data_IF_483236412396
#
_entry.id   IF_483236412396
#
_cell.length_a   1.000
_cell.length_b   1.000
_cell.length_c   1.000
_cell.angle_alpha   90.00
_cell.angle_beta   90.00
_cell.angle_gamma   90.00
#
_symmetry.space_group_name_H-M   'P 1'
#
loop_
_entity.id
_entity.type
_entity.pdbx_description
1 polymer ?
#
# COMPACT_ATOMS: atom_id res chain seq x y z
N UNK A 1 -16.28 52.24 12.50
CA UNK A 1 -16.96 50.99 13.03
C UNK A 1 -16.01 50.79 14.68
N UNK A 2 -17.41 50.54 15.04
CA UNK A 2 -17.34 51.25 16.89
C UNK A 2 -16.36 49.78 17.70
N UNK A 3 -14.82 49.91 18.29
CA UNK A 3 -14.89 49.19 19.04
C UNK A 3 -14.94 49.25 20.76
N UNK A 4 -15.81 48.10 21.18
CA UNK A 4 -16.32 47.98 22.43
C UNK A 4 -15.59 46.88 23.06
N UNK A 5 -14.38 47.64 24.08
CA UNK A 5 -13.56 47.11 24.85
C UNK A 5 -14.65 46.72 26.68
N UNK A 6 -14.75 45.69 26.30
CA UNK A 6 -15.78 45.01 27.44
C UNK A 6 -14.75 44.98 28.88
N UNK A 7 -14.40 45.88 29.99
CA UNK A 7 -14.39 45.43 31.62
C UNK A 7 -14.52 45.01 31.87
N UNK A 8 -14.71 43.73 32.32
CA UNK A 8 -15.60 42.95 33.35
C UNK A 8 -15.04 42.94 34.70
N UNK A 9 -15.29 43.90 35.67
CA UNK A 9 -14.82 44.02 37.14
C UNK A 9 -15.03 42.96 37.32
N UNK A 10 -14.07 42.62 38.58
CA UNK A 10 -14.32 41.24 39.79
C UNK A 10 -14.71 41.87 41.01
N UNK A 11 -15.48 41.20 41.52
CA UNK A 11 -16.56 41.66 42.97
C UNK A 11 -14.92 41.47 43.58
N UNK A 12 -15.15 42.12 44.88
CA UNK A 12 -14.32 42.31 45.92
C UNK A 12 -14.48 41.07 47.45
N UNK A 13 -13.61 39.79 47.15
CA UNK A 13 -13.69 39.10 48.09
C UNK A 13 -13.63 39.37 49.62
N UNK A 14 -15.07 38.73 50.45
CA UNK A 14 -15.57 39.06 51.84
C UNK A 14 -14.52 38.05 52.43
N UNK A 15 -13.86 38.35 53.26
CA UNK A 15 -13.06 37.57 53.75
C UNK A 15 -14.11 37.33 55.44
N UNK A 16 -13.61 35.52 55.48
CA UNK A 16 -14.57 34.71 56.03
C UNK A 16 -14.00 34.82 57.79
N UNK A 17 -14.61 34.99 58.59
CA UNK A 17 -14.52 34.87 60.15
C UNK A 17 -13.86 33.55 60.34
N UNK A 18 -12.83 34.16 61.69
CA UNK A 18 -11.96 33.47 62.46
C UNK A 18 -12.59 32.81 63.87
N UNK A 19 -13.31 31.22 63.48
CA UNK A 19 -13.82 30.87 64.38
C UNK A 19 -12.57 29.29 64.84
N UNK A 20 -11.53 29.52 65.81
CA UNK A 20 -11.35 28.39 66.07
C UNK A 20 -11.46 26.87 66.71
N UNK A 21 -11.87 25.94 66.16
CA UNK A 21 -12.36 24.72 66.82
C UNK A 21 -10.94 23.76 66.37
N UNK A 22 -10.45 23.08 66.83
CA UNK A 22 -9.27 22.45 66.88
C UNK A 22 -9.90 21.09 65.96
N UNK A 23 -10.51 20.42 65.32
CA UNK A 23 -11.12 19.51 65.12
C UNK A 23 -9.78 18.48 64.63
N UNK A 24 -9.56 17.37 65.28
CA UNK A 24 -8.28 16.66 64.59
C UNK A 24 -8.28 16.34 63.39
N UNK A 25 -7.71 17.20 62.67
CA UNK A 25 -8.07 16.78 60.90
C UNK A 25 -7.32 15.66 60.55
N UNK A 26 -8.25 14.44 60.11
CA UNK A 26 -7.37 13.68 59.72
C UNK A 26 -6.89 13.49 58.12
N UNK A 27 -5.48 13.39 58.38
CA UNK A 27 -4.57 13.71 56.82
C UNK A 27 -5.48 13.65 55.57
N UNK A 28 -6.00 14.21 55.34
CA UNK A 28 -6.98 13.87 53.37
C UNK A 28 -6.20 12.14 52.90
N UNK A 29 -6.89 11.67 52.53
CA UNK A 29 -6.35 10.38 51.84
C UNK A 29 -5.33 10.72 50.71
N UNK A 30 -4.61 10.00 50.11
CA UNK A 30 -3.79 10.01 49.05
C UNK A 30 -4.55 10.31 47.60
N UNK A 31 -4.13 11.14 46.96
CA UNK A 31 -5.22 11.70 46.03
C UNK A 31 -5.21 10.03 45.00
N UNK A 32 -5.90 9.11 44.71
CA UNK A 32 -5.84 7.97 43.85
C UNK A 32 -5.35 8.77 42.38
N UNK A 33 -4.17 7.89 42.17
CA UNK A 33 -3.79 8.26 40.71
C UNK A 33 -5.14 8.33 39.38
N UNK A 34 -5.46 9.61 38.63
CA UNK A 34 -6.15 9.33 37.53
C UNK A 34 -6.03 8.56 36.68
N UNK A 35 -6.28 8.28 36.04
CA UNK A 35 -5.99 7.54 34.37
C UNK A 35 -5.44 8.80 33.80
N UNK A 36 -4.04 8.42 33.20
CA UNK A 36 -3.81 9.61 32.16
C UNK A 36 -3.96 9.11 30.41
N UNK A 37 -5.47 10.00 30.13
CA UNK A 37 -5.05 9.79 28.60
C UNK A 37 -4.38 10.69 28.03
N UNK A 38 -4.08 9.93 26.65
CA UNK A 38 -3.23 10.49 25.70
C UNK A 38 -4.32 10.97 24.53
N UNK A 39 -4.10 12.36 23.88
CA UNK A 39 -4.90 12.64 22.82
C UNK A 39 -4.10 11.64 21.21
N UNK A 40 -4.32 11.07 20.54
CA UNK A 40 -3.96 10.70 19.51
C UNK A 40 -3.40 11.35 18.09
N UNK A 41 -2.59 11.65 18.31
CA UNK A 41 -2.02 12.54 16.88
C UNK A 41 -2.58 12.62 15.35
N UNK A 42 -3.20 11.29 15.39
CA UNK A 42 -3.80 11.00 14.03
C UNK A 42 -4.98 11.31 13.69
N UNK A 43 -5.70 10.92 14.72
CA UNK A 43 -7.66 11.30 14.96
C UNK A 43 -8.35 12.05 15.99
N UNK A 44 -7.20 12.32 16.44
CA UNK A 44 -7.84 13.21 17.85
C UNK A 44 -8.48 12.51 18.83
N UNK A 45 -8.43 11.21 18.94
CA UNK A 45 -9.40 10.50 20.07
C UNK A 45 -8.52 10.66 21.05
N UNK A 46 -9.55 10.81 22.42
CA UNK A 46 -8.43 10.87 23.85
C UNK A 46 -8.72 8.95 24.10
N UNK A 47 -7.22 8.49 24.04
CA UNK A 47 -6.92 6.75 24.44
C UNK A 47 -6.78 6.96 25.85
N UNK A 48 -6.62 5.66 26.59
CA UNK A 48 -6.19 5.33 27.62
C UNK A 48 -5.52 4.35 27.22
N UNK A 49 -4.90 3.73 26.42
CA UNK A 49 -3.93 2.89 26.08
C UNK A 49 -2.44 4.34 25.56
N UNK A 50 -1.56 4.16 26.25
CA UNK A 50 -0.21 4.67 26.15
C UNK A 50 0.60 4.69 25.22
N UNK A 51 0.60 3.32 23.98
CA UNK A 51 1.66 3.03 23.33
C UNK A 51 0.72 3.05 22.04
N UNK A 52 -0.70 2.67 22.04
CA UNK A 52 -1.34 3.00 20.72
C UNK A 52 -2.78 3.13 20.94
N UNK A 53 -3.35 4.17 20.11
CA UNK A 53 -4.67 4.34 19.74
C UNK A 53 -5.49 3.72 19.79
N UNK A 54 -6.94 3.39 20.41
CA UNK A 54 -8.29 2.51 20.41
C UNK A 54 -9.41 2.17 19.27
N UNK A 55 -8.98 3.71 18.90
CA UNK A 55 -9.74 3.32 17.73
C UNK A 55 -8.83 3.86 16.20
N UNK A 56 -7.83 4.63 15.93
CA UNK A 56 -7.31 4.23 14.64
C UNK A 56 -6.46 3.40 14.46
N UNK A 57 -5.97 3.21 15.82
CA UNK A 57 -4.84 1.74 16.26
C UNK A 57 -3.68 2.06 15.66
N UNK A 58 -3.55 3.55 15.42
CA UNK A 58 -2.00 4.18 14.97
C UNK A 58 -1.33 4.16 16.39
N UNK A 59 -0.18 3.77 16.29
CA UNK A 59 1.01 3.65 17.36
C UNK A 59 1.77 5.04 17.83
N UNK A 60 1.77 5.28 19.18
CA UNK A 60 2.21 6.56 19.48
C UNK A 60 3.96 6.73 19.56
N UNK A 61 4.61 6.05 19.07
CA UNK A 61 6.13 5.80 18.83
C UNK A 61 6.71 6.94 17.97
N UNK A 62 7.82 7.90 17.88
CA UNK A 62 7.99 8.87 17.54
C UNK A 62 8.36 8.41 15.61
N UNK A 63 8.74 7.37 15.76
CA UNK A 63 9.29 6.81 14.47
C UNK A 63 7.59 6.32 13.90
N UNK A 64 6.93 5.99 14.06
CA UNK A 64 5.56 5.59 13.77
C UNK A 64 4.79 7.91 13.16
N UNK A 65 5.25 8.35 14.44
CA UNK A 65 4.40 9.60 13.87
C UNK A 65 5.51 10.16 12.68
N UNK A 66 6.47 10.00 12.16
CA UNK A 66 7.81 10.64 11.52
C UNK A 66 7.34 9.88 10.26
N UNK A 67 6.62 8.49 10.44
CA UNK A 67 6.71 7.53 8.96
C UNK A 67 4.93 8.20 8.55
N UNK A 68 4.16 8.36 9.61
CA UNK A 68 3.16 8.81 9.00
C UNK A 68 3.20 10.73 8.63
N UNK A 69 4.26 11.16 9.10
CA UNK A 69 4.23 12.89 8.43
C UNK A 69 4.75 12.18 7.19
N UNK A 70 5.52 11.98 7.16
CA UNK A 70 6.39 11.51 5.33
C UNK A 70 5.05 10.79 4.47
N UNK A 71 4.50 10.03 4.88
CA UNK A 71 3.27 9.99 4.56
C UNK A 71 2.13 10.88 3.89
N UNK A 72 2.07 11.99 4.83
CA UNK A 72 0.92 13.13 4.78
C UNK A 72 1.28 13.63 3.48
N UNK A 73 -0.01 13.63 2.94
CA UNK A 73 -0.54 14.85 1.34
C UNK A 73 -1.59 15.51 1.55
N UNK A 74 -1.51 16.44 0.28
CA UNK A 74 -2.85 17.21 -0.04
C UNK A 74 -4.03 16.22 -0.01
N UNK A 75 -3.79 14.76 -0.28
CA UNK A 75 -5.05 13.91 -0.55
C UNK A 75 -5.74 13.52 0.17
N UNK A 76 -6.97 13.51 0.57
CA UNK A 76 -7.86 13.05 1.45
C UNK A 76 -8.53 11.94 0.77
N UNK A 77 -9.16 10.58 1.65
CA UNK A 77 -9.65 10.00 0.85
C UNK A 77 -10.77 9.50 2.13
N UNK A 78 -12.45 10.16 1.41
CA UNK A 78 -13.21 9.91 2.49
C UNK A 78 -13.29 8.54 2.86
N UNK A 79 -13.03 7.65 4.29
CA UNK A 79 -13.27 6.84 4.84
C UNK A 79 -14.37 6.97 6.01
N UNK A 80 -15.79 6.76 6.01
CA UNK A 80 -16.73 6.67 7.04
C UNK A 80 -16.44 6.23 8.78
N UNK A 81 -15.55 5.30 8.56
CA UNK A 81 -15.10 4.41 9.72
C UNK A 81 -13.48 4.95 10.05
N UNK A 82 -12.94 6.22 9.71
CA UNK A 82 -12.03 7.15 10.01
C UNK A 82 -12.18 8.77 9.27
N UNK A 83 -13.01 9.22 9.97
CA UNK A 83 -13.21 10.51 9.62
C UNK A 83 -11.68 11.61 9.27
N UNK A 84 -11.35 11.37 10.73
CA UNK A 84 -10.29 12.37 11.11
C UNK A 84 -8.77 12.01 10.61
N UNK A 85 -8.85 10.75 9.18
CA UNK A 85 -7.49 10.37 8.84
C UNK A 85 -6.71 11.89 7.94
N UNK A 86 -5.55 11.92 8.44
CA UNK A 86 -4.64 12.51 8.15
C UNK A 86 -4.49 12.21 6.27
N UNK A 87 -4.54 13.62 5.83
CA UNK A 87 -4.17 13.22 4.55
C UNK A 87 -2.94 12.72 3.59
N UNK A 88 -2.70 12.04 2.22
CA UNK A 88 -1.67 11.41 1.84
C UNK A 88 -1.15 11.48 0.90
N UNK A 89 -0.08 11.45 0.65
CA UNK A 89 0.62 11.39 -0.58
C UNK A 89 0.69 10.73 -1.75
N UNK A 90 0.61 11.43 -2.75
CA UNK A 90 0.24 10.55 -4.33
C UNK A 90 0.78 9.42 -4.74
N UNK A 91 1.91 9.20 -3.71
CA UNK A 91 2.59 7.97 -4.01
C UNK A 91 1.89 6.86 -3.06
N UNK A 92 0.92 7.30 -2.07
CA UNK A 92 0.30 6.33 -1.41
C UNK A 92 -1.16 6.41 -2.24
N UNK A 93 -1.54 7.16 -2.42
CA UNK A 93 -2.62 7.18 -3.44
C UNK A 93 -2.50 5.97 -5.02
N UNK A 94 -1.06 6.35 -5.45
CA UNK A 94 -0.75 5.10 -6.38
C UNK A 94 -0.74 4.00 -5.87
N UNK A 95 0.01 3.53 -4.74
CA UNK A 95 0.08 2.30 -3.94
C UNK A 95 -1.10 2.01 -4.17
N UNK A 96 -2.22 2.62 -3.33
CA UNK A 96 -3.47 2.19 -3.06
C UNK A 96 -4.56 1.50 -3.95
N UNK A 97 -4.21 2.54 -5.48
CA UNK A 97 -5.10 1.91 -6.24
C UNK A 97 -4.38 0.61 -6.92
N UNK A 98 -3.11 0.56 -7.15
CA UNK A 98 -2.64 -0.65 -7.33
C UNK A 98 -2.69 -1.89 -6.45
N UNK A 99 -3.56 -1.67 -5.38
CA UNK A 99 -3.43 -2.51 -4.19
C UNK A 99 -5.22 -2.72 -4.29
N UNK A 100 -6.02 -2.18 -5.61
CA UNK A 100 -7.63 -2.20 -5.70
C UNK A 100 -8.20 -1.71 -4.22
N UNK A 101 -7.41 -0.96 -3.78
CA UNK A 101 -8.10 -0.06 -1.98
C UNK A 101 -9.02 0.75 -2.49
N UNK A 102 -8.23 1.91 -3.67
CA UNK A 102 -8.85 2.73 -4.05
C UNK A 102 -9.57 2.82 -5.31
N UNK A 103 -10.82 2.45 -5.82
CA UNK A 103 -11.51 2.21 -6.90
C UNK A 103 -12.45 3.62 -7.40
N UNK A 104 -13.21 3.11 -8.61
CA UNK A 104 -13.96 4.35 -9.29
C UNK A 104 -14.51 5.23 -8.68
N UNK A 105 -15.31 4.35 -7.85
CA UNK A 105 -15.99 5.31 -6.61
C UNK A 105 -15.92 5.60 -5.70
N UNK A 106 -14.50 5.55 -5.39
CA UNK A 106 -13.56 6.32 -3.85
C UNK A 106 -13.66 7.95 -3.91
N UNK A 107 -14.53 7.97 -2.75
CA UNK A 107 -14.71 9.60 -2.82
C UNK A 107 -13.28 10.24 -2.03
N UNK A 108 -12.78 11.19 -3.23
CA UNK A 108 -11.75 11.81 -3.09
C UNK A 108 -11.65 12.94 -2.61
N UNK A 109 -10.74 13.96 -2.06
CA UNK A 109 -9.98 15.25 -1.82
C UNK A 109 -8.86 15.96 -2.23
N UNK A 110 -8.40 16.65 -2.83
CA UNK A 110 -7.00 17.16 -3.68
C UNK A 110 -6.83 18.34 -4.42
N UNK A 111 -5.48 18.37 -4.58
CA UNK A 111 -4.89 18.80 -5.40
C UNK A 111 -5.89 19.73 -6.96
N UNK A 112 -6.03 18.59 -7.38
CA UNK A 112 -6.78 18.32 -8.55
C UNK A 112 -8.35 18.15 -8.74
N UNK A 113 -8.94 18.84 -7.63
CA UNK A 113 -10.09 18.34 -7.37
C UNK A 113 -10.48 20.23 -6.85
N UNK A 114 -9.71 20.97 -6.57
CA UNK A 114 -9.99 21.85 -5.81
C UNK A 114 -9.97 22.04 -4.77
N UNK A 115 -9.89 21.12 -3.37
CA UNK A 115 -10.16 20.80 -2.18
C UNK A 115 -11.28 20.49 -2.63
N UNK A 116 -12.45 20.09 -3.45
CA UNK A 116 -14.15 19.44 -3.35
C UNK A 116 -13.66 18.07 -3.18
N UNK A 117 -14.46 17.88 -2.07
CA UNK A 117 -14.91 16.15 -2.13
C UNK A 117 -15.48 15.67 -3.89
N UNK A 118 -15.03 14.36 -4.13
CA UNK A 118 -15.25 14.32 -5.48
C UNK A 118 -14.98 12.61 -5.95
N UNK A 119 -15.72 11.67 -6.75
CA UNK A 119 -15.78 10.48 -6.46
C UNK A 119 -13.88 10.43 -7.81
N UNK A 120 -13.21 9.69 -7.35
CA UNK A 120 -12.06 9.38 -7.71
C UNK A 120 -11.54 9.09 -9.31
N UNK A 121 -13.20 8.41 -10.13
CA UNK A 121 -13.10 8.76 -11.34
C UNK A 121 -13.48 9.72 -11.81
N UNK A 122 -13.86 11.38 -11.03
CA UNK A 122 -13.86 12.51 -11.85
C UNK A 122 -12.66 13.39 -11.18
N UNK A 123 -11.88 12.89 -10.10
CA UNK A 123 -10.77 13.46 -10.12
C UNK A 123 -9.57 13.20 -10.70
N UNK A 124 -8.74 14.88 -11.24
CA UNK A 124 -8.03 14.54 -12.49
C UNK A 124 -6.56 14.03 -11.98
N UNK A 125 -5.99 13.48 -12.78
CA UNK A 125 -4.66 12.39 -12.34
C UNK A 125 -5.13 10.99 -11.73
N UNK A 126 -6.16 10.95 -10.36
CA UNK A 126 -6.66 9.91 -10.13
C UNK A 126 -7.40 8.80 -10.87
N UNK A 127 -8.17 9.33 -11.98
CA UNK A 127 -9.06 8.85 -12.42
C UNK A 127 -7.90 8.40 -13.69
N UNK A 128 -7.00 9.21 -13.94
CA UNK A 128 -5.82 8.40 -15.02
C UNK A 128 -5.32 7.10 -14.29
N UNK A 129 -4.78 7.00 -13.10
CA UNK A 129 -4.27 6.11 -12.44
C UNK A 129 -5.01 5.21 -11.97
N UNK A 130 -6.56 5.23 -12.40
CA UNK A 130 -7.37 3.93 -12.71
C UNK A 130 -7.74 3.56 -14.03
N UNK A 131 -6.96 4.04 -14.84
CA UNK A 131 -7.08 4.35 -16.60
C UNK A 131 -8.39 4.63 -17.33
N UNK A 132 -8.77 5.25 -16.64
CA UNK A 132 -10.10 6.12 -17.25
C UNK A 132 -9.59 7.39 -17.06
N UNK A 133 -10.53 8.44 -18.21
CA UNK A 133 -10.85 9.54 -17.99
C UNK A 133 -11.43 10.93 -17.69
N UNK A 134 -11.07 11.21 -16.84
CA UNK A 134 -12.21 12.10 -15.14
C UNK A 134 -12.90 13.00 -16.36
N UNK A 135 -13.14 13.14 -17.33
CA UNK A 135 -13.82 14.34 -18.19
C UNK A 135 -15.22 13.02 -18.84
N UNK A 136 -14.69 11.77 -19.64
CA UNK A 136 -15.68 11.41 -20.41
C UNK A 136 -16.21 10.05 -19.88
N UNK A 137 -15.12 9.88 -19.21
CA UNK A 137 -15.21 7.94 -18.32
C UNK A 137 -14.53 6.77 -19.30
N UNK A 138 -13.78 7.44 -20.33
CA UNK A 138 -13.19 6.44 -21.58
C UNK A 138 -11.85 5.80 -21.06
N UNK A 139 -11.49 4.67 -21.68
CA UNK A 139 -10.47 4.23 -21.22
C UNK A 139 -8.94 4.62 -21.73
N UNK A 140 -8.10 5.07 -20.66
CA UNK A 140 -6.94 5.48 -20.56
C UNK A 140 -5.84 5.26 -20.48
N UNK A 141 -4.77 4.90 -21.34
CA UNK A 141 -3.37 4.23 -20.94
C UNK A 141 -2.71 5.20 -20.23
N UNK A 142 -1.78 4.93 -19.27
CA UNK A 142 -1.45 5.45 -17.85
C UNK A 142 0.19 5.84 -18.80
N UNK A 143 0.24 7.77 -18.73
CA UNK A 143 1.27 8.51 -19.43
C UNK A 143 1.11 8.84 -20.73
N UNK A 144 -0.22 8.95 -21.39
CA UNK A 144 -0.89 9.37 -22.49
C UNK A 144 -0.88 11.47 -22.13
N UNK A 145 -1.21 12.26 -23.01
CA UNK A 145 -0.94 13.32 -22.54
C UNK A 145 -2.48 13.70 -22.69
N UNK A 146 -3.06 13.29 -23.32
CA UNK A 146 -4.56 13.84 -23.38
C UNK A 146 -5.24 12.45 -23.95
N UNK A 147 -6.47 12.14 -23.19
CA UNK A 147 -7.50 11.48 -24.07
C UNK A 147 -8.36 11.06 -25.34
N UNK A 148 -7.69 10.38 -25.80
CA UNK A 148 -8.24 9.62 -27.41
C UNK A 148 -9.77 9.82 -27.65
N UNK A 149 -10.77 9.93 -26.42
CA UNK A 149 -11.96 9.94 -26.98
C UNK A 149 -12.31 11.33 -26.48
N UNK A 150 -11.99 12.09 -26.11
CA UNK A 150 -12.73 13.73 -25.73
C UNK A 150 -11.54 14.48 -26.03
N UNK A 151 -10.01 14.15 -25.74
CA UNK A 151 -9.00 15.07 -26.15
C UNK A 151 -8.79 15.72 -25.33
N UNK A 152 -10.02 15.69 -23.38
CA UNK A 152 -8.89 15.74 -22.43
C UNK A 152 -7.47 15.97 -21.98
N UNK A 153 -6.64 16.99 -21.23
CA UNK A 153 -5.30 17.05 -21.22
C UNK A 153 -5.47 15.93 -20.17
N UNK A 154 -4.49 14.82 -20.10
CA UNK A 154 -3.70 14.00 -18.99
C UNK A 154 -2.62 14.57 -18.02
N UNK A 155 -2.45 15.21 -17.46
CA UNK A 155 -1.04 16.32 -16.75
C UNK A 155 -0.34 14.98 -15.86
N UNK A 156 0.95 15.41 -16.18
CA UNK A 156 1.39 14.62 -14.97
C UNK A 156 0.72 15.14 -13.61
N UNK A 157 0.58 14.29 -12.29
CA UNK A 157 0.51 14.97 -10.90
C UNK A 157 1.74 15.19 -10.12
N UNK A 158 3.10 14.92 -10.94
CA UNK A 158 3.85 15.03 -10.18
C UNK A 158 4.28 16.18 -9.57
N UNK A 159 3.84 17.53 -10.12
CA UNK A 159 3.85 19.07 -9.45
C UNK A 159 2.98 19.25 -8.84
N UNK A 160 2.47 18.39 -8.57
CA UNK A 160 1.17 19.16 -7.49
C UNK A 160 1.46 18.42 -5.93
N UNK A 161 1.96 17.48 -5.60
CA UNK A 161 1.93 17.25 -4.25
C UNK A 161 2.68 18.01 -2.90
N UNK A 162 3.28 18.90 -3.68
CA UNK A 162 4.62 20.18 -3.11
C UNK A 162 4.09 21.28 -1.95
N UNK A 163 2.68 21.53 -2.35
CA UNK A 163 1.81 22.59 -1.94
C UNK A 163 1.66 22.45 -0.19
N UNK A 164 3.00 23.32 0.46
CA UNK A 164 2.66 23.28 2.00
C UNK A 164 3.48 22.57 3.18
N UNK A 165 3.55 21.04 2.53
CA UNK A 165 4.24 19.95 3.32
C UNK A 165 6.13 19.79 3.69
N UNK A 166 6.29 19.90 4.91
CA UNK A 166 7.58 19.42 5.10
C UNK A 166 8.34 18.73 4.36
N UNK A 167 9.78 19.13 4.42
CA UNK A 167 10.64 18.24 3.31
C UNK A 167 10.25 16.56 3.78
N UNK A 168 9.92 15.58 3.45
CA UNK A 168 10.37 14.34 3.45
C UNK A 168 11.54 14.01 4.45
N UNK A 169 11.62 13.65 5.62
CA UNK A 169 13.00 13.40 6.09
C UNK A 169 13.27 11.59 5.75
N UNK A 170 14.11 11.33 5.55
CA UNK A 170 14.68 9.77 5.80
C UNK A 170 14.47 9.46 7.24
N UNK A 171 13.53 8.37 7.25
CA UNK A 171 13.59 7.92 8.70
C UNK A 171 15.13 7.85 9.06
N UNK A 172 16.26 7.95 9.77
CA UNK A 172 17.25 7.74 10.50
C UNK A 172 16.75 6.79 11.24
N UNK A 173 17.54 5.85 11.28
CA UNK A 173 17.74 4.46 12.35
C UNK A 173 16.69 3.73 12.56
N UNK A 174 15.14 2.98 11.21
CA UNK A 174 15.04 2.38 11.27
C UNK A 174 16.09 1.32 11.55
N UNK A 175 16.82 0.68 12.40
CA UNK A 175 17.53 -0.47 12.27
C UNK A 175 17.46 -1.39 11.11
N UNK A 176 18.89 -1.24 10.59
CA UNK A 176 18.61 -2.40 9.48
C UNK A 176 18.27 -3.73 10.39
N UNK A 177 17.29 -4.45 10.59
CA UNK A 177 17.29 -4.94 11.31
C UNK A 177 18.31 -6.11 10.61
N UNK A 178 19.17 -6.25 10.72
CA UNK A 178 20.53 -7.06 11.10
C UNK A 178 19.91 -8.19 11.23
N UNK A 179 19.78 -9.43 10.13
CA UNK A 179 18.79 -10.41 10.73
C UNK A 179 19.73 -11.17 11.72
N UNK A 180 18.90 -11.18 12.81
CA UNK A 180 19.72 -11.97 13.78
C UNK A 180 19.57 -13.67 13.60
N UNK A 181 20.62 -14.28 12.72
CA UNK A 181 21.13 -15.23 13.08
C UNK A 181 19.94 -16.53 13.23
N UNK A 182 18.88 -16.73 13.10
CA UNK A 182 17.86 -17.69 13.71
C UNK A 182 17.93 -19.26 13.79
N UNK A 183 19.69 -18.94 14.40
CA UNK A 183 19.93 -20.27 14.46
C UNK A 183 20.75 -20.70 16.14
N UNK A 184 20.29 -20.50 17.02
CA UNK A 184 20.67 -21.18 18.20
C UNK A 184 20.03 -20.63 19.29
N UNK A 185 18.43 -21.23 19.04
CA UNK A 185 17.65 -21.50 20.53
C UNK A 185 16.31 -22.60 19.90
N UNK A 186 17.16 -23.85 20.08
CA UNK A 186 16.79 -24.77 20.21
C UNK A 186 17.45 -25.16 21.85
N UNK A 187 16.31 -25.15 23.00
CA UNK A 187 16.38 -24.87 23.91
C UNK A 187 16.52 -26.91 24.28
N UNK A 188 17.83 -27.37 24.78
CA UNK A 188 17.75 -28.78 25.11
C UNK A 188 16.62 -29.34 26.09
N UNK A 189 15.29 -29.26 25.66
CA UNK A 189 14.53 -30.73 26.51
C UNK A 189 15.32 -31.14 27.55
N UNK A 190 15.63 -31.26 28.45
CA UNK A 190 16.16 -31.91 29.67
C UNK A 190 14.82 -32.40 30.15
N UNK A 191 15.36 -33.90 30.32
CA UNK A 191 13.67 -34.65 31.37
C UNK A 191 13.84 -33.90 32.59
N UNK A 192 12.57 -33.99 33.30
CA UNK A 192 12.23 -34.18 34.66
C UNK A 192 12.68 -35.08 35.23
N UNK A 193 13.47 -34.77 36.09
CA UNK A 193 13.91 -35.61 37.30
C UNK A 193 14.61 -34.69 38.36
N UNK A 194 13.52 -34.53 39.44
CA UNK A 194 14.16 -33.14 40.67
C UNK A 194 15.01 -33.32 41.34
N UNK A 195 15.33 -31.94 41.91
CA UNK A 195 15.61 -32.03 43.30
C UNK A 195 15.58 -30.10 43.64
N UNK A 196 14.52 -30.39 44.88
CA UNK A 196 14.14 -29.16 46.00
C UNK A 196 15.18 -28.95 47.23
N UNK A 197 15.57 -27.61 46.54
CA UNK A 197 16.01 -26.98 47.68
C UNK A 197 16.96 -25.85 47.28
N UNK A 198 17.38 -24.71 47.41
CA UNK A 198 17.52 -24.03 48.84
C UNK A 198 17.92 -22.43 48.68
N UNK A 199 16.96 -21.54 49.55
CA UNK A 199 17.86 -20.06 49.70
C UNK A 199 18.98 -19.17 48.90
N UNK A 200 18.15 -18.24 48.89
CA UNK A 200 18.78 -17.05 49.18
C UNK A 200 20.56 -16.48 48.66
N UNK A 201 20.64 -15.20 47.77
CA UNK A 201 21.19 -14.06 47.99
C UNK A 201 21.47 -12.75 47.07
N UNK A 202 20.77 -11.71 47.74
CA UNK A 202 21.31 -10.66 47.41
C UNK A 202 22.49 -10.05 47.70
N UNK A 203 23.58 -9.71 47.52
CA UNK A 203 23.65 -8.31 47.39
C UNK A 203 23.97 -7.36 46.53
N UNK A 204 23.32 -5.65 46.86
CA UNK A 204 23.72 -4.22 46.07
C UNK A 204 25.09 -3.92 46.45
N UNK A 205 25.41 -2.55 46.06
CA UNK A 205 26.17 -1.69 46.12
C UNK A 205 27.41 -1.93 44.37
N UNK A 206 27.79 -1.24 44.11
CA UNK A 206 28.11 0.90 44.34
C UNK A 206 28.61 1.36 43.37
N UNK A 207 27.82 2.48 42.97
CA UNK A 207 28.57 4.06 42.62
C UNK A 207 29.96 4.05 42.19
N UNK A 208 29.83 4.71 40.89
CA UNK A 208 30.52 5.57 40.47
C UNK A 208 30.77 6.57 39.49
N UNK A 209 30.67 7.68 39.91
CA UNK A 209 30.27 9.54 39.14
C UNK A 209 31.76 9.49 38.38
N UNK A 210 31.91 10.28 37.57
CA UNK A 210 33.05 10.68 36.74
C UNK A 210 32.32 11.62 36.01
N UNK A 211 32.13 12.83 35.69
CA UNK A 211 32.94 14.12 35.68
C UNK A 211 33.83 13.88 33.95
N UNK A 212 32.93 14.55 33.00
CA UNK A 212 33.76 16.00 32.63
C UNK A 212 34.69 15.15 30.99
N UNK A 213 34.07 14.88 29.86
CA UNK A 213 34.88 15.58 28.60
C UNK A 213 34.08 15.97 27.43
N UNK A 214 33.79 17.38 27.18
CA UNK A 214 33.21 17.53 25.98
C UNK A 214 34.48 17.05 24.58
N UNK A 215 33.99 16.98 23.85
CA UNK A 215 34.76 17.08 22.33
C UNK A 215 34.92 18.24 21.40
N UNK A 216 35.76 18.84 21.34
CA UNK A 216 36.31 19.92 20.47
C UNK A 216 35.79 19.84 19.08
N UNK A 217 35.46 21.29 18.90
CA UNK A 217 34.82 21.34 17.21
C UNK A 217 36.21 21.37 16.78
N UNK A 218 36.49 20.45 16.12
CA UNK A 218 37.36 20.17 14.63
C UNK A 218 36.57 20.12 13.25
N UNK A 219 36.87 21.35 12.59
CA UNK A 219 37.22 21.24 11.00
C UNK A 219 36.44 20.27 10.21
N UNK A 220 35.77 20.76 9.44
CA UNK A 220 34.69 20.42 8.50
C UNK A 220 35.87 20.83 7.49
N UNK A 221 36.69 19.61 6.87
CA UNK A 221 36.63 19.61 5.20
C UNK A 221 38.09 18.45 4.79
N UNK A 222 37.05 17.15 5.30
CA UNK A 222 37.98 15.91 4.46
C UNK A 222 36.61 14.97 4.59
N UNK A 223 35.45 14.73 3.34
CA UNK A 223 34.66 13.75 3.30
C UNK A 223 33.58 13.81 2.22
N UNK A 224 34.53 13.54 0.69
CA UNK A 224 34.01 13.57 -0.41
C UNK A 224 34.36 12.20 -1.12
N UNK A 225 34.80 11.25 -0.42
CA UNK A 225 34.98 10.15 -1.11
C UNK A 225 34.51 9.06 -0.61
N UNK A 226 34.19 8.43 0.12
CA UNK A 226 33.56 7.32 0.89
C UNK A 226 31.86 6.91 0.39
N UNK A 227 31.17 7.39 -0.71
CA UNK A 227 29.84 7.24 -0.65
C UNK A 227 29.37 6.68 -2.17
N UNK A 228 30.37 6.17 -2.80
CA UNK A 228 30.15 5.69 -3.88
C UNK A 228 30.47 4.20 -4.48
N UNK A 229 30.80 2.97 -3.37
CA UNK A 229 30.66 2.03 -3.07
C UNK A 229 30.05 1.39 -2.79
N UNK A 230 28.47 1.61 -2.40
CA UNK A 230 27.53 0.64 -1.58
C UNK A 230 26.41 0.49 -2.97
N UNK A 231 26.20 0.28 -3.72
CA UNK A 231 25.42 -0.02 -4.32
C UNK A 231 25.77 -1.06 -5.24
N UNK A 232 25.60 -1.78 -4.49
CA UNK A 232 25.67 -3.69 -4.93
C UNK A 232 24.13 -3.87 -4.05
N UNK A 233 22.96 -3.63 -5.28
CA UNK A 233 21.47 -3.90 -5.17
C UNK A 233 21.90 -5.46 -3.85
N UNK A 234 20.67 -5.30 -2.63
CA UNK A 234 21.04 -6.77 -1.44
C UNK A 234 19.81 -7.73 -2.48
N UNK A 235 20.03 -9.43 -2.71
CA UNK A 235 19.21 -10.13 -2.10
C UNK A 235 18.19 -10.10 -1.47
N UNK A 236 18.24 -9.25 -0.31
CA UNK A 236 17.03 -9.41 0.60
C UNK A 236 15.78 -8.67 0.17
N UNK A 237 16.15 -7.73 -0.90
CA UNK A 237 14.38 -7.03 -1.67
C UNK A 237 13.81 -8.34 -2.49
N UNK A 238 13.93 -9.38 -2.47
CA UNK A 238 13.77 -10.40 -3.75
C UNK A 238 12.90 -11.46 -2.93
N UNK A 239 14.19 -12.10 -1.76
CA UNK A 239 13.54 -12.45 -0.54
C UNK A 239 12.21 -11.73 0.26
N UNK A 240 12.03 -10.99 0.12
CA UNK A 240 10.59 -10.22 1.02
C UNK A 240 9.54 -10.42 0.28
N UNK A 241 9.63 -9.50 -0.98
CA UNK A 241 8.44 -10.42 -2.20
C UNK A 241 8.04 -11.26 -1.68
N UNK A 242 9.56 -12.82 -2.28
CA UNK A 242 8.88 -14.01 -2.15
C UNK A 242 8.01 -14.43 -1.06
N UNK A 243 8.72 -13.87 0.31
CA UNK A 243 8.12 -14.23 1.45
C UNK A 243 6.19 -13.78 1.27
N UNK A 244 5.99 -12.54 0.76
CA UNK A 244 5.07 -11.91 0.97
C UNK A 244 4.13 -12.94 -0.23
N UNK A 245 4.40 -13.38 -1.13
CA UNK A 245 3.62 -14.08 -1.99
C UNK A 245 3.07 -15.87 -1.41
N UNK A 246 4.17 -15.91 -0.63
CA UNK A 246 3.64 -17.37 0.04
C UNK A 246 2.69 -17.14 1.20
N UNK A 247 2.39 -15.86 1.44
CA UNK A 247 1.88 -15.42 2.94
C UNK A 247 0.36 -15.26 1.94
N UNK A 248 0.17 -14.50 0.85
CA UNK A 248 -0.87 -14.28 -0.07
C UNK A 248 -1.53 -15.48 -0.47
N UNK A 249 -0.91 -16.73 -0.78
CA UNK A 249 -0.99 -18.07 -1.37
C UNK A 249 -1.76 -18.90 -0.03
N UNK A 250 -2.06 -18.63 1.25
CA UNK A 250 -2.16 -19.25 2.31
C UNK A 250 -3.85 -18.87 2.97
N UNK A 251 -3.72 -17.27 2.36
CA UNK A 251 -5.17 -16.72 2.43
C UNK A 251 -6.27 -17.20 1.13
N UNK A 252 -5.36 -17.35 -0.22
CA UNK A 252 -6.63 -17.95 -1.09
C UNK A 252 -6.92 -19.40 -0.92
N UNK A 253 -5.97 -20.13 -0.25
CA UNK A 253 -6.23 -21.01 -0.12
C UNK A 253 -7.50 -21.50 1.41
N UNK A 254 -7.08 -20.73 2.46
CA UNK A 254 -7.98 -20.88 3.77
C UNK A 254 -9.75 -20.06 2.71
N UNK A 255 -9.64 -19.07 1.61
CA UNK A 255 -10.92 -18.88 1.43
C UNK A 255 -11.33 -19.84 0.75
N UNK A 256 -10.97 -20.58 -0.36
CA UNK A 256 -11.21 -21.75 -1.05
C UNK A 256 -11.90 -22.61 -0.22
N UNK A 257 -10.97 -22.98 0.55
CA UNK A 257 -11.60 -24.02 2.11
C UNK A 257 -12.82 -23.77 2.52
N UNK A 258 -12.84 -22.67 2.99
CA UNK A 258 -14.25 -21.76 3.66
C UNK A 258 -15.64 -21.47 2.79
N UNK A 259 -14.97 -21.33 0.78
CA UNK A 259 -16.11 -21.51 0.37
C UNK A 259 -16.98 -23.05 -0.03
N UNK A 260 -15.90 -23.91 -0.09
CA UNK A 260 -16.22 -25.36 0.09
C UNK A 260 -16.77 -26.05 1.29
N UNK A 261 -16.66 -25.33 2.29
CA UNK A 261 -17.37 -25.74 3.15
C UNK A 261 -18.58 -25.28 3.41
N UNK A 262 -18.95 -23.75 3.34
CA UNK A 262 -20.08 -23.44 3.14
C UNK A 262 -20.71 -24.03 1.82
N UNK A 263 -20.61 -24.86 0.59
CA UNK A 263 -21.22 -25.33 -0.13
C UNK A 263 -21.48 -26.51 0.16
N UNK A 264 -20.70 -27.07 0.84
CA UNK A 264 -20.94 -28.69 1.42
C UNK A 264 -22.23 -28.46 2.55
N UNK A 265 -21.99 -27.19 3.47
CA UNK A 265 -23.25 -27.07 4.16
C UNK A 265 -24.55 -27.12 3.68
N UNK A 266 -24.49 -26.24 3.04
CA UNK A 266 -25.84 -25.45 1.82
C UNK A 266 -26.18 -27.14 1.07
N UNK A 267 -25.60 -28.23 0.56
CA UNK A 267 -25.83 -28.80 -0.24
C UNK A 267 -26.28 -30.01 1.06
N UNK A 268 -25.77 -30.04 1.90
CA UNK A 268 -26.72 -31.27 2.96
C UNK A 268 -27.79 -30.40 3.75
N UNK A 269 -28.13 -29.07 3.61
CA UNK A 269 -29.60 -29.03 3.84
C UNK A 269 -30.08 -28.90 2.87
N UNK A 270 -30.01 -28.42 1.69
CA UNK A 270 -30.71 -28.91 0.53
C UNK A 270 -30.82 -30.26 0.49
N UNK A 271 -30.02 -31.50 0.82
CA UNK A 271 -30.12 -32.97 0.70
C UNK A 271 -31.32 -33.21 2.14
N UNK A 272 -31.06 -32.84 3.19
CA UNK A 272 -31.91 -32.74 4.34
C UNK A 272 -33.38 -32.15 3.84
N UNK A 273 -33.62 -31.01 2.97
CA UNK A 273 -35.01 -31.15 3.05
C UNK A 273 -35.93 -31.64 2.03
N UNK A 274 -35.04 -32.14 1.26
CA UNK A 274 -35.28 -33.39 0.14
C UNK A 274 -35.59 -34.43 0.54
N UNK A 275 -34.92 -35.15 1.68
CA UNK A 275 -35.25 -36.37 2.42
C UNK A 275 -36.25 -36.32 3.30
N UNK A 276 -36.58 -34.94 4.37
CA UNK A 276 -37.51 -35.39 5.19
C UNK A 276 -38.61 -35.74 4.54
N UNK A 277 -39.10 -35.79 3.70
CA UNK A 277 -40.74 -36.27 3.09
C UNK A 277 -40.51 -37.59 2.90
N UNK A 278 -39.56 -37.92 2.92
CA UNK A 278 -39.31 -39.89 2.95
C UNK A 278 -39.40 -40.00 4.37
N UNK A 279 -38.69 -39.48 5.39
CA UNK A 279 -38.51 -39.92 6.38
C UNK A 279 -39.77 -39.46 7.51
N UNK A 280 -41.27 -40.83 7.13
CA UNK A 280 -42.30 -39.67 7.62
C UNK A 280 -42.58 -38.93 8.82
N UNK A 281 -43.43 -37.60 8.47
CA UNK A 281 -43.58 -36.94 9.63
C UNK A 281 -44.79 -37.66 10.85
N UNK A 282 -44.30 -37.70 11.85
CA UNK A 282 -44.72 -37.50 12.93
C UNK A 282 -45.91 -37.71 12.95
N UNK A 283 -47.13 -37.87 12.92
CA UNK A 283 -48.74 -38.34 12.93
C UNK A 283 -49.07 -37.30 13.63
N UNK A 284 -49.42 -35.88 13.13
CA UNK A 284 -49.99 -35.03 13.58
C UNK A 284 -51.60 -35.09 13.38
N UNK A 285 -52.01 -35.54 14.25
CA UNK A 285 -53.31 -36.05 15.00
C UNK A 285 -54.11 -34.39 15.06
N UNK A 286 -54.73 -33.90 13.60
CA UNK A 286 -56.30 -33.23 13.65
C UNK A 286 -55.96 -31.70 14.17
N UNK A 287 -56.40 -30.59 13.26
CA UNK A 287 -57.20 -29.00 13.24
C UNK A 287 -57.80 -29.19 12.30
N UNK A 288 -59.23 -28.95 11.96
CA UNK A 288 -59.92 -28.88 11.58
C UNK A 288 -59.79 -27.53 10.25
N UNK A 289 -60.16 -27.84 9.01
CA UNK A 289 -60.36 -26.63 7.88
C UNK A 289 -61.16 -25.47 8.61
N UNK A 290 -61.04 -24.49 7.17
CA UNK A 290 -62.34 -24.13 6.31
C UNK A 290 -61.64 -23.34 5.72
N UNK A 291 -62.45 -23.22 4.09
CA UNK A 291 -62.28 -23.19 3.10
C UNK A 291 -62.10 -21.72 2.21
N UNK A 292 -61.12 -22.61 1.57
CA UNK A 292 -61.15 -21.65 -0.27
C UNK A 292 -61.79 -20.32 -0.50
N UNK A 293 -60.85 -19.51 -1.21
CA UNK A 293 -61.24 -18.86 -1.89
C UNK A 293 -60.69 -18.62 -3.47
N UNK A 294 -60.09 -18.62 -4.72
CA UNK A 294 -60.35 -18.61 -5.70
C UNK A 294 -59.79 -17.48 -6.78
N UNK A 295 -58.73 -18.04 -7.50
CA UNK A 295 -58.68 -17.30 -8.79
C UNK A 295 -58.46 -15.47 -8.94
N UNK A 296 -57.83 -15.27 -10.56
CA UNK A 296 -57.60 -15.72 -11.72
C UNK A 296 -56.17 -14.73 -11.81
N UNK A 297 -55.04 -15.00 -12.15
CA UNK A 297 -54.88 -15.08 -13.83
C UNK A 297 -54.40 -13.80 -14.40
N UNK A 298 -53.01 -13.09 -14.18
CA UNK A 298 -53.32 -12.23 -15.45
C UNK A 298 -51.95 -12.58 -16.28
N UNK A 299 -51.51 -12.42 -17.64
CA UNK A 299 -50.67 -12.64 -18.22
C UNK A 299 -50.02 -11.21 -19.18
N UNK A 300 -49.02 -11.30 -20.16
CA UNK A 300 -48.62 -10.99 -21.00
C UNK A 300 -48.06 -9.56 -20.38
N UNK A 301 -47.05 -9.13 -21.64
CA UNK A 301 -46.01 -10.04 -23.02
C UNK A 301 -44.26 -9.50 -22.92
N UNK A 302 -43.52 -9.92 -23.41
CA UNK A 302 -42.16 -9.70 -23.93
C UNK A 302 -42.70 -8.54 -24.89
N UNK A 303 -41.43 -8.23 -25.58
CA UNK A 303 -41.37 -7.90 -26.88
C UNK A 303 -39.90 -8.86 -27.73
N UNK A 304 -39.93 -8.82 -28.82
CA UNK A 304 -38.90 -9.18 -29.42
C UNK A 304 -38.74 -8.56 -30.83
N UNK A 305 -38.21 -8.28 -31.89
CA UNK A 305 -37.19 -7.93 -33.22
C UNK A 305 -36.60 -6.76 -32.41
N UNK A 306 -35.53 -6.53 -33.81
CA UNK A 306 -34.79 -6.90 -34.84
C UNK A 306 -33.52 -6.15 -34.97
N UNK A 307 -32.33 -7.43 -35.32
CA UNK A 307 -32.15 -8.18 -36.89
C UNK A 307 -32.00 -6.93 -38.00
N UNK A 308 -30.57 -6.32 -38.13
CA UNK A 308 -30.30 -5.82 -39.48
C UNK A 308 -28.97 -6.39 -39.66
N UNK A 309 -29.04 -6.57 -41.25
CA UNK A 309 -27.72 -6.82 -42.07
C UNK A 309 -27.41 -5.53 -42.52
N UNK A 310 -25.73 -5.54 -42.47
CA UNK A 310 -25.12 -5.63 -43.71
C UNK A 310 -23.55 -4.97 -43.63
N UNK A 311 -22.63 -6.07 -44.12
CA UNK A 311 -21.96 -6.12 -45.42
C UNK A 311 -21.87 -5.48 -46.17
N UNK A 312 -20.69 -5.58 -46.93
CA UNK A 312 -19.89 -4.78 -48.26
C UNK A 312 -19.11 -3.41 -48.01
N UNK A 313 -17.84 -3.72 -48.10
CA UNK A 313 -16.87 -3.43 -49.55
C UNK A 313 -16.40 -2.30 -49.81
N UNK A 314 -15.10 -1.87 -50.02
CA UNK A 314 -14.33 -2.45 -51.24
C UNK A 314 -12.84 -1.77 -51.34
N UNK A 315 -12.09 -2.54 -51.83
CA UNK A 315 -10.42 -2.43 -52.42
C UNK A 315 -10.05 -0.55 -52.37
N UNK A 316 -9.14 -0.54 -52.80
CA UNK A 316 -8.06 -1.06 -52.68
C UNK A 316 -7.32 0.13 -53.63
N UNK A 317 -5.60 0.01 -53.66
CA UNK A 317 -4.94 1.51 -54.80
C UNK A 317 -3.13 1.13 -54.26
N UNK A 318 -3.01 0.49 -55.47
CA UNK A 318 -1.69 0.37 -56.43
C UNK A 318 -0.42 1.00 -55.55
N UNK A 319 0.93 0.48 -54.85
CA UNK A 319 2.48 1.05 -55.03
C UNK A 319 2.32 2.23 -56.15
N UNK A 320 3.53 2.69 -55.71
CA UNK A 320 4.58 2.69 -56.87
C UNK A 320 6.18 2.60 -56.58
N UNK A 321 7.26 2.17 -57.21
CA UNK A 321 8.01 1.50 -56.81
C UNK A 321 9.25 2.37 -56.75
N UNK A 322 10.41 2.52 -55.91
CA UNK A 322 11.94 3.34 -56.14
C UNK A 322 12.82 2.72 -55.15
N UNK A 323 14.19 2.34 -56.42
CA UNK A 323 15.42 2.41 -55.28
C UNK A 323 15.38 0.98 -54.73
N UNK A 324 16.54 0.13 -55.32
CA UNK A 324 17.66 -0.65 -54.74
C UNK A 324 18.64 -0.05 -54.01
N UNK A 325 18.80 -0.27 -53.00
CA UNK A 325 19.41 -0.27 -51.57
C UNK A 325 20.52 -1.34 -52.00
N UNK A 326 22.19 -1.43 -51.55
CA UNK A 326 22.82 -2.53 -51.61
C UNK A 326 22.09 -3.52 -50.30
N UNK A 327 22.29 -4.76 -50.81
CA UNK A 327 21.86 -6.20 -49.93
C UNK A 327 22.63 -5.81 -48.79
N UNK A 328 21.99 -5.34 -47.51
CA UNK A 328 22.73 -6.17 -46.54
C UNK A 328 22.83 -7.51 -45.91
N UNK A 329 23.85 -7.75 -45.79
CA UNK A 329 24.47 -9.09 -45.33
C UNK A 329 23.74 -9.65 -44.19
N UNK A 330 23.02 -10.74 -44.64
CA UNK A 330 21.54 -11.28 -43.98
C UNK A 330 22.39 -11.33 -42.24
N UNK A 331 22.44 -11.02 -41.00
CA UNK A 331 23.26 -11.50 -40.14
C UNK A 331 22.63 -12.67 -39.65
N UNK A 332 23.63 -13.86 -40.19
CA UNK A 332 23.55 -15.35 -39.31
C UNK A 332 22.83 -14.89 -38.17
N UNK A 333 21.41 -15.70 -38.03
CA UNK A 333 20.84 -15.57 -36.59
C UNK A 333 21.00 -16.48 -35.85
N UNK A 334 21.76 -16.51 -34.55
CA UNK A 334 22.46 -17.12 -33.50
C UNK A 334 21.72 -18.00 -33.20
N UNK A 335 22.00 -19.68 -33.03
CA UNK A 335 21.29 -20.86 -32.81
C UNK A 335 20.91 -20.54 -31.90
N UNK A 336 20.99 -19.56 -30.90
CA UNK A 336 20.02 -19.68 -29.34
C UNK A 336 20.52 -18.04 -29.42
N UNK A 337 19.40 -16.79 -29.32
CA UNK A 337 19.31 -15.99 -28.76
C UNK A 337 19.00 -15.21 -27.95
N UNK A 338 18.86 -16.59 -26.69
CA UNK A 338 18.65 -16.03 -25.29
C UNK A 338 19.80 -16.50 -24.96
N UNK A 339 20.77 -17.48 -25.26
CA UNK A 339 21.63 -17.77 -24.59
C UNK A 339 22.88 -16.61 -24.88
N UNK A 340 23.17 -15.86 -26.19
CA UNK A 340 23.49 -14.91 -26.23
C UNK A 340 23.53 -13.73 -25.39
N UNK A 341 22.03 -13.44 -25.20
CA UNK A 341 22.06 -11.95 -24.61
C UNK A 341 22.03 -12.51 -22.96
N UNK A 342 22.16 -13.66 -22.20
CA UNK A 342 22.41 -13.72 -21.21
C UNK A 342 24.25 -13.67 -21.20
N UNK A 343 25.05 -14.41 -21.84
CA UNK A 343 26.37 -14.12 -22.42
C UNK A 343 26.63 -12.71 -22.41
N UNK A 344 25.94 -11.75 -23.52
CA UNK A 344 26.15 -9.58 -22.90
C UNK A 344 26.08 -9.58 -21.79
N UNK A 345 24.56 -9.87 -20.93
CA UNK A 345 24.91 -9.46 -19.90
C UNK A 345 25.47 -9.54 -18.50
N UNK A 346 26.12 -11.40 -18.67
CA UNK A 346 27.17 -11.31 -17.89
C UNK A 346 28.54 -10.74 -18.18
N UNK A 347 29.15 -10.20 -18.71
CA UNK A 347 29.88 -9.49 -18.95
C UNK A 347 29.86 -8.04 -18.61
N UNK A 348 28.61 -7.55 -18.05
CA UNK A 348 28.41 -6.35 -17.33
C UNK A 348 29.11 -4.89 -17.63
N UNK A 349 29.44 -4.95 -19.27
CA UNK A 349 30.44 -3.90 -19.92
C UNK A 349 29.25 -3.08 -20.66
N UNK A 350 29.22 -1.80 -21.11
CA UNK A 350 28.37 -0.64 -21.35
C UNK A 350 27.94 -1.39 -22.63
N UNK A 351 28.80 -1.59 -23.28
CA UNK A 351 28.56 -2.21 -25.11
C UNK A 351 27.87 -3.71 -24.85
N UNK A 352 28.24 -4.45 -24.07
CA UNK A 352 28.03 -5.45 -23.96
C UNK A 352 26.25 -5.21 -23.60
N UNK A 353 25.89 -4.50 -22.88
CA UNK A 353 24.14 -4.11 -22.25
C UNK A 353 23.69 -3.49 -23.45
N UNK A 354 24.19 -2.38 -24.04
CA UNK A 354 23.59 -1.92 -25.12
C UNK A 354 23.44 -3.00 -26.73
N UNK A 355 24.04 -3.80 -26.61
CA UNK A 355 23.71 -4.88 -27.40
C UNK A 355 22.80 -6.17 -27.06
N UNK A 356 22.63 -6.22 -25.47
CA UNK A 356 21.84 -7.54 -25.38
C UNK A 356 20.00 -6.61 -25.19
N UNK A 357 20.19 -5.63 -24.74
CA UNK A 357 19.01 -4.66 -24.46
C UNK A 357 17.77 -4.89 -26.18
N UNK A 358 18.57 -4.62 -27.01
CA UNK A 358 17.60 -4.90 -28.52
C UNK A 358 17.43 -6.31 -29.29
N UNK A 359 18.13 -6.90 -28.29
CA UNK A 359 17.88 -8.61 -28.23
C UNK A 359 16.25 -8.81 -27.80
N UNK A 360 16.68 -8.73 -26.43
CA UNK A 360 15.92 -8.87 -25.93
C UNK A 360 14.38 -8.44 -25.93
N UNK A 361 14.37 -7.12 -26.48
CA UNK A 361 12.99 -6.96 -27.35
C UNK A 361 12.41 -7.71 -28.06
N UNK A 362 13.24 -7.97 -28.86
CA UNK A 362 13.08 -8.82 -30.16
C UNK A 362 12.64 -10.26 -29.73
N UNK A 363 13.14 -10.46 -28.82
CA UNK A 363 12.95 -11.68 -28.39
C UNK A 363 11.25 -12.19 -27.63
N UNK A 364 11.02 -10.38 -26.96
CA UNK A 364 9.64 -10.73 -26.28
C UNK A 364 8.21 -10.03 -27.54
N UNK A 365 8.80 -9.69 -27.99
CA UNK A 365 7.84 -9.24 -29.74
C UNK A 365 7.70 -10.41 -30.49
N UNK A 366 8.53 -11.08 -30.91
CA UNK A 366 8.45 -11.86 -32.34
C UNK A 366 7.99 -13.35 -31.45
N UNK A 367 7.24 -13.77 -32.53
CA UNK A 367 6.67 -15.43 -32.39
C UNK A 367 7.31 -16.54 -31.70
N UNK A 368 8.64 -16.04 -30.85
CA UNK A 368 9.06 -17.30 -30.30
C UNK A 368 8.16 -18.12 -29.34
N UNK A 369 8.84 -19.40 -29.00
CA UNK A 369 8.05 -20.03 -28.31
C UNK A 369 7.98 -19.21 -26.44
N UNK A 370 6.65 -19.40 -25.81
CA UNK A 370 6.46 -18.82 -24.65
C UNK A 370 7.45 -18.76 -23.73
N UNK A 371 8.38 -19.92 -23.53
CA UNK A 371 9.22 -20.17 -22.39
C UNK A 371 10.31 -18.95 -23.02
N UNK A 372 10.99 -18.66 -24.19
CA UNK A 372 11.77 -17.91 -24.48
C UNK A 372 10.95 -16.76 -24.19
N UNK A 373 9.70 -16.14 -24.58
CA UNK A 373 9.27 -14.42 -24.51
C UNK A 373 9.35 -14.16 -23.24
N UNK A 374 8.88 -15.43 -22.17
CA UNK A 374 8.30 -14.95 -20.72
C UNK A 374 10.24 -14.79 -19.91
N UNK A 375 10.67 -15.70 -20.32
CA UNK A 375 12.25 -15.21 -19.77
C UNK A 375 13.00 -14.08 -20.26
N UNK A 376 12.56 -13.50 -21.75
CA UNK A 376 12.79 -12.24 -22.38
C UNK A 376 12.91 -10.85 -21.40
N UNK A 377 11.21 -11.31 -20.91
CA UNK A 377 10.54 -10.16 -20.23
C UNK A 377 10.84 -9.70 -19.28
N UNK A 378 11.62 -11.27 -18.52
CA UNK A 378 11.66 -11.60 -17.04
C UNK A 378 13.18 -10.26 -16.94
N UNK A 379 13.96 -10.68 -17.65
CA UNK A 379 15.47 -10.22 -17.90
C UNK A 379 15.70 -8.93 -18.77
N UNK A 380 14.35 -8.57 -19.33
CA UNK A 380 14.70 -6.80 -19.89
C UNK A 380 15.13 -5.94 -18.70
N UNK A 381 13.54 -5.23 -18.13
CA UNK A 381 13.96 -4.25 -16.92
C UNK A 381 15.42 -4.07 -16.28
N UNK A 382 16.11 -5.80 -16.12
CA UNK A 382 17.30 -5.90 -15.13
C UNK A 382 18.06 -5.06 -16.14
N UNK A 383 18.41 -5.76 -17.22
CA UNK A 383 19.07 -5.19 -18.50
C UNK A 383 19.12 -3.29 -18.64
N UNK A 384 17.90 -3.21 -19.03
CA UNK A 384 17.69 -1.91 -18.83
C UNK A 384 18.10 -0.85 -17.41
N UNK A 385 17.89 -1.34 -16.52
CA UNK A 385 18.32 -0.85 -15.46
C UNK A 385 19.49 -0.45 -14.88
N UNK A 386 20.62 -1.91 -15.73
CA UNK A 386 22.04 -1.83 -15.39
C UNK A 386 22.41 -0.88 -16.23
N UNK A 387 22.25 -1.16 -17.81
CA UNK A 387 22.41 0.07 -18.70
C UNK A 387 22.61 1.62 -17.92
N UNK A 388 21.37 2.00 -17.59
CA UNK A 388 21.05 3.39 -16.96
C UNK A 388 22.27 3.52 -16.19
N UNK A 389 21.98 2.22 -15.31
CA UNK A 389 23.43 2.93 -13.65
C UNK A 389 24.89 2.87 -14.40
N UNK A 390 24.84 2.44 -15.76
CA UNK A 390 26.75 2.63 -16.49
C UNK A 390 26.30 3.62 -16.87
N UNK A 391 25.20 4.28 -17.46
CA UNK A 391 25.45 5.64 -18.15
C UNK A 391 25.86 6.77 -17.11
N UNK A 392 24.83 6.91 -16.10
CA UNK A 392 24.98 7.26 -14.99
C UNK A 392 26.66 7.63 -14.18
N UNK A 393 27.23 6.55 -14.06
CA UNK A 393 28.04 6.38 -13.96
C UNK A 393 29.74 6.89 -14.48
N UNK A 394 29.88 6.66 -15.72
CA UNK A 394 30.32 7.31 -16.44
C UNK A 394 30.57 8.86 -16.46
N UNK A 395 32.43 8.65 -15.97
CA UNK A 395 32.58 10.17 -15.81
C UNK A 395 32.66 11.12 -16.77
N UNK A 396 31.60 12.16 -16.79
CA UNK A 396 31.58 13.24 -17.42
C UNK A 396 32.95 13.74 -17.48
N UNK A 397 33.69 13.10 -19.02
CA UNK A 397 34.94 13.34 -19.33
C UNK A 397 34.67 14.62 -19.75
N UNK A 398 35.67 15.85 -18.48
CA UNK A 398 35.77 16.96 -18.78
C UNK A 398 35.90 17.46 -20.32
N UNK A 399 34.51 18.21 -20.82
CA UNK A 399 34.78 19.24 -22.08
C UNK A 399 35.59 20.07 -21.67
N UNK A 400 37.28 19.58 -22.35
CA UNK A 400 38.39 20.47 -22.93
C UNK A 400 38.26 20.59 -24.51
#
# INVERSE_FOLDING_TARGET
>A
MTTHSNARQTPPTTAPPVGGGLVASHPPPPPTPQPRTVLCPYCGHHSLNLSRCELCKGYFDQLSQQASQNSMGPWFIREVSAPFRPGCSLATIKMLVERGRITVDTVVRGPSTGQFWRDARQAPGIAELLGICHQCGGSVRSGQPACGACGAALGALSHRDELGLWPVRPIQDAPLIEPLPLAARTPPIADAAGTRAKLLAEPALATRSAVASAPSFASSADRGTAHQRAIAAPEDVRSAIAARRRQQGRRTRNAAVLIGVACLLVAAAAAYVFLWPRFGSPLIVGETAPPASATPLAAQPAPAVAAETASASTQGATAPNKATDPVPLKPEIPKDPLAEAKALMETNTLSSLSAAVPLLERLAERGEPESVRRAAAEILPVAKLQLTQLESSRPRDSEQ
#
